data_IF_974795302911
#
_entry.id   IF_974795302911
#
_cell.length_a   1.000
_cell.length_b   1.000
_cell.length_c   1.000
_cell.angle_alpha   90.00
_cell.angle_beta   90.00
_cell.angle_gamma   90.00
#
_symmetry.space_group_name_H-M   'P 1'
#
loop_
_entity.id
_entity.type
_entity.pdbx_description
1 polymer ?
#
# COMPACT_ATOMS: atom_id res chain seq x y z
N UNK A 1 -5.20 7.38 -34.61
CA UNK A 1 -3.90 8.10 -34.62
C UNK A 1 -3.30 8.04 -33.53
N UNK A 2 -2.40 7.88 -33.10
CA UNK A 2 -1.86 7.87 -31.98
C UNK A 2 -1.40 9.62 -31.61
N UNK A 3 -1.20 10.61 -32.55
CA UNK A 3 -0.21 11.32 -32.30
C UNK A 3 -1.64 12.51 -32.41
N UNK A 4 -2.78 12.50 -33.05
CA UNK A 4 -4.28 13.11 -32.46
C UNK A 4 -4.11 12.57 -30.71
N UNK A 5 -3.93 11.51 -30.49
CA UNK A 5 -4.50 11.36 -29.03
C UNK A 5 -3.60 12.02 -28.09
N UNK A 6 -2.32 11.89 -27.95
CA UNK A 6 -0.86 12.90 -27.72
C UNK A 6 -0.85 14.40 -27.58
N UNK A 7 -2.02 15.20 -28.98
CA UNK A 7 -2.26 16.38 -29.09
C UNK A 7 -3.40 16.85 -28.05
N UNK A 8 -4.10 15.79 -27.68
CA UNK A 8 -5.88 16.23 -27.20
C UNK A 8 -5.37 16.13 -25.86
N UNK A 9 -4.37 15.20 -25.58
CA UNK A 9 -4.22 15.25 -23.95
C UNK A 9 -3.19 16.03 -23.45
N UNK A 10 -2.79 16.79 -24.46
CA UNK A 10 -1.85 18.22 -24.32
C UNK A 10 -3.06 19.37 -23.95
N UNK A 11 -3.97 19.30 -24.85
CA UNK A 11 -4.57 20.00 -25.19
C UNK A 11 -6.01 20.58 -24.66
N UNK A 12 -6.27 19.32 -23.93
CA UNK A 12 -7.73 18.72 -23.56
C UNK A 12 -7.51 18.61 -21.87
N UNK A 13 -6.45 18.13 -21.19
CA UNK A 13 -6.42 17.52 -19.88
C UNK A 13 -6.15 18.62 -19.13
N UNK A 14 -6.21 19.48 -18.23
CA UNK A 14 -5.71 20.75 -17.15
C UNK A 14 -4.55 19.96 -16.71
N UNK A 15 -3.76 20.55 -16.18
CA UNK A 15 -2.56 20.96 -15.53
C UNK A 15 -3.55 20.42 -14.00
N UNK A 16 -2.32 19.81 -13.53
CA UNK A 16 -2.66 19.25 -11.96
C UNK A 16 -2.71 20.81 -10.95
N UNK A 17 -3.68 20.96 -10.27
CA UNK A 17 -4.02 21.85 -9.25
C UNK A 17 -3.02 22.05 -8.38
N UNK A 18 -2.97 22.98 -7.60
CA UNK A 18 -1.87 23.00 -6.16
C UNK A 18 -1.08 24.53 -6.11
N UNK A 19 -0.20 24.67 -5.30
CA UNK A 19 0.51 25.69 -5.20
C UNK A 19 1.73 24.78 -4.63
N UNK A 20 3.13 24.94 -4.65
CA UNK A 20 3.93 24.19 -3.72
C UNK A 20 4.81 25.08 -2.50
N UNK A 21 4.24 26.26 -2.51
CA UNK A 21 4.04 27.54 -1.23
C UNK A 21 3.23 27.35 -0.35
N UNK A 22 2.28 26.39 -0.52
CA UNK A 22 0.61 25.87 0.35
C UNK A 22 1.62 24.57 1.47
N UNK A 23 1.21 24.36 2.53
CA UNK A 23 1.53 23.04 3.26
C UNK A 23 1.59 22.21 2.33
N UNK A 24 1.83 20.97 3.05
CA UNK A 24 2.04 19.97 2.28
C UNK A 24 0.76 18.67 2.67
N UNK A 25 -0.10 18.51 1.52
CA UNK A 25 -1.18 17.57 1.35
C UNK A 25 -0.15 16.74 0.12
N UNK A 26 -0.43 15.66 0.21
CA UNK A 26 -0.20 14.42 -0.70
C UNK A 26 -0.66 12.78 0.18
N UNK A 27 -1.15 12.51 -1.25
CA UNK A 27 -2.53 11.26 -1.00
C UNK A 27 -1.36 9.94 -1.04
N UNK A 28 -1.39 9.23 -0.02
CA UNK A 28 -0.84 7.75 -0.53
C UNK A 28 -2.05 7.00 -1.63
N UNK A 29 -1.84 6.77 -2.48
CA UNK A 29 -2.12 5.82 -3.55
C UNK A 29 -1.47 3.89 -3.29
N UNK A 30 -0.53 3.31 -3.08
CA UNK A 30 0.55 2.76 -2.76
C UNK A 30 1.58 2.68 -1.97
N UNK A 31 1.80 1.55 -1.19
CA UNK A 31 3.02 0.75 -0.48
C UNK A 31 3.43 -0.68 -0.79
N UNK A 32 4.41 -0.51 -0.55
CA UNK A 32 4.46 -1.77 -0.48
C UNK A 32 6.28 -2.08 0.10
N UNK A 33 6.64 -3.74 0.52
CA UNK A 33 7.63 -3.91 1.78
C UNK A 33 8.74 -4.07 0.75
N UNK A 34 9.89 -3.39 1.01
CA UNK A 34 11.30 -3.88 0.42
C UNK A 34 12.15 -4.24 1.72
N UNK A 35 12.70 -5.51 2.09
CA UNK A 35 13.59 -6.65 2.91
C UNK A 35 14.83 -5.11 3.26
N UNK A 36 15.09 -4.06 2.60
CA UNK A 36 16.02 -3.06 3.09
C UNK A 36 15.82 -1.82 3.34
N UNK A 37 14.79 -1.42 2.54
CA UNK A 37 14.59 0.04 2.78
C UNK A 37 13.44 -0.07 3.49
N UNK A 38 12.66 -1.18 4.07
CA UNK A 38 11.21 -1.25 5.12
C UNK A 38 10.21 -0.43 3.90
N UNK A 39 9.01 -0.04 4.24
CA UNK A 39 7.90 0.19 3.65
C UNK A 39 8.77 1.64 2.45
N UNK A 40 8.28 1.52 1.34
CA UNK A 40 8.09 2.25 0.36
C UNK A 40 6.87 2.49 0.31
N UNK A 41 6.65 4.13 -0.19
CA UNK A 41 4.95 4.40 -0.10
C UNK A 41 4.73 5.39 -1.15
N UNK A 42 3.80 4.75 -2.16
CA UNK A 42 3.62 5.78 -3.01
C UNK A 42 2.65 6.66 -2.53
N UNK A 43 2.97 8.20 -3.37
CA UNK A 43 1.80 9.18 -3.38
C UNK A 43 2.11 9.97 -4.48
N UNK A 44 0.91 11.03 -4.29
CA UNK A 44 0.71 12.07 -5.08
C UNK A 44 0.97 13.23 -4.60
N UNK A 45 1.81 14.57 -4.80
CA UNK A 45 1.75 15.78 -4.17
C UNK A 45 0.40 16.71 -4.38
N UNK A 46 -0.36 16.76 -3.88
CA UNK A 46 -1.52 17.91 -4.25
C UNK A 46 -1.34 18.99 -3.46
N UNK A 47 -0.74 19.41 -3.01
CA UNK A 47 -0.07 21.15 -2.45
C UNK A 47 1.43 20.68 -1.53
N UNK A 48 1.48 21.65 -1.82
CA UNK A 48 3.18 22.05 -0.93
C UNK A 48 4.39 21.49 -1.28
N UNK A 49 5.35 21.04 -0.89
CA UNK A 49 6.79 20.04 -1.67
C UNK A 49 7.06 19.03 -0.77
N UNK A 50 7.75 18.09 -0.87
CA UNK A 50 8.39 17.30 -0.25
C UNK A 50 10.05 17.02 -0.61
N UNK A 51 10.81 17.23 1.06
CA UNK A 51 12.33 16.40 0.73
C UNK A 51 12.42 15.63 1.78
N UNK A 52 13.40 15.13 1.45
CA UNK A 52 13.89 13.94 2.12
C UNK A 52 14.30 15.23 3.77
N UNK A 53 15.11 14.27 4.56
CA UNK A 53 15.23 14.63 6.33
C UNK A 53 14.09 15.48 6.52
N UNK A 54 12.67 15.62 6.02
CA UNK A 54 11.60 16.33 6.82
C UNK A 54 10.88 14.94 7.56
N UNK A 55 10.54 15.90 8.92
CA UNK A 55 9.25 14.74 9.46
C UNK A 55 8.30 14.83 9.17
N UNK A 56 7.79 14.16 8.66
CA UNK A 56 6.10 13.74 8.01
C UNK A 56 5.12 12.91 9.10
N UNK A 57 3.74 13.60 8.92
CA UNK A 57 2.44 12.76 9.64
C UNK A 57 1.56 11.92 8.80
N UNK A 58 1.35 11.16 9.38
CA UNK A 58 0.26 10.10 8.54
C UNK A 58 -0.78 11.30 9.09
N UNK A 59 -1.88 11.76 8.76
CA UNK A 59 -2.92 12.28 9.14
C UNK A 59 -4.02 10.82 9.97
N UNK A 60 -4.20 10.05 9.18
CA UNK A 60 -5.30 8.61 10.03
C UNK A 60 -4.47 8.05 11.00
N UNK A 61 -3.25 7.88 11.00
CA UNK A 61 -2.66 6.77 11.97
C UNK A 61 -2.00 7.69 13.37
N UNK A 62 -1.29 8.92 12.90
CA UNK A 62 -1.08 10.56 13.89
C UNK A 62 0.77 9.78 13.44
N UNK A 63 0.70 8.67 13.08
CA UNK A 63 2.04 8.40 13.36
C UNK A 63 3.05 9.51 12.31
N UNK A 64 4.35 9.47 13.05
CA UNK A 64 5.44 10.69 12.50
C UNK A 64 6.74 9.86 11.72
N UNK A 65 7.42 10.26 10.85
CA UNK A 65 8.50 9.57 10.24
C UNK A 65 9.04 10.41 9.78
N UNK A 66 10.70 10.47 9.79
CA UNK A 66 11.89 11.02 9.04
C UNK A 66 12.09 10.44 7.84
N UNK A 67 11.85 11.48 6.73
CA UNK A 67 11.74 11.32 5.58
C UNK A 67 13.49 10.77 5.10
N UNK A 68 14.07 9.66 4.83
CA UNK A 68 15.11 9.20 4.59
C UNK A 68 15.53 9.29 2.95
N UNK A 69 14.76 9.04 2.11
CA UNK A 69 14.88 8.87 0.36
C UNK A 69 13.44 9.41 0.06
N UNK A 70 13.31 10.36 -0.91
CA UNK A 70 12.43 10.78 -1.74
C UNK A 70 12.40 11.06 -2.82
N UNK A 71 11.76 10.15 -3.98
CA UNK A 71 12.22 10.12 -5.57
C UNK A 71 11.40 9.91 -6.32
N UNK A 72 11.23 9.67 -7.56
CA UNK A 72 10.13 9.39 -8.56
C UNK A 72 10.68 8.07 -9.52
N UNK A 73 9.07 7.15 -9.49
CA UNK A 73 9.16 5.51 -9.97
C UNK A 73 9.44 5.78 -11.39
N UNK A 74 10.68 5.52 -12.07
CA UNK A 74 10.58 5.28 -13.30
C UNK A 74 10.20 3.90 -14.19
N UNK A 75 10.04 3.62 -15.41
CA UNK A 75 9.52 1.86 -15.88
C UNK A 75 10.24 1.36 -15.15
N UNK A 76 11.72 1.02 -15.27
CA UNK A 76 12.66 0.48 -14.46
C UNK A 76 13.56 0.79 -13.22
N UNK A 77 13.30 1.73 -12.59
CA UNK A 77 14.25 1.97 -12.03
C UNK A 77 13.17 3.28 -10.53
N UNK A 78 13.86 3.17 -9.25
CA UNK A 78 13.45 4.00 -8.48
C UNK A 78 14.64 5.11 -8.61
N UNK A 79 14.61 6.89 -9.58
CA UNK A 79 15.42 7.70 -8.92
C UNK A 79 15.21 8.34 -8.02
N UNK A 80 16.23 8.70 -6.72
CA UNK A 80 15.57 9.96 -5.81
C UNK A 80 15.81 11.10 -6.60
N UNK A 81 15.35 12.21 -5.89
CA UNK A 81 15.55 13.25 -6.27
C UNK A 81 15.28 14.64 -4.92
N UNK A 82 15.93 15.15 -5.16
CA UNK A 82 16.03 16.32 -3.87
C UNK A 82 14.58 17.27 -3.35
N UNK A 83 13.65 16.77 -4.06
CA UNK A 83 12.17 17.76 -3.92
C UNK A 83 10.82 17.46 -5.30
N UNK A 84 9.95 16.43 -4.58
CA UNK A 84 8.91 16.25 -5.54
C UNK A 84 7.78 17.46 -4.80
N UNK A 85 7.18 18.02 -5.66
CA UNK A 85 6.59 19.85 -5.88
C UNK A 85 4.74 19.11 -5.93
N UNK A 86 3.82 20.34 -5.78
CA UNK A 86 2.62 20.11 -6.14
C UNK A 86 2.65 19.44 -7.64
N UNK A 87 1.31 18.53 -7.40
CA UNK A 87 1.19 18.06 -9.01
C UNK A 87 2.21 16.70 -9.37
N UNK A 88 3.14 16.35 -8.74
CA UNK A 88 4.24 15.58 -8.53
C UNK A 88 3.66 14.13 -8.16
N UNK A 89 3.66 12.64 -9.22
CA UNK A 89 4.26 11.64 -8.28
C UNK A 89 5.12 10.79 -7.73
N UNK A 90 5.44 10.21 -6.99
CA UNK A 90 6.67 10.02 -6.09
C UNK A 90 6.63 8.67 -5.24
N UNK A 91 7.68 8.11 -4.52
CA UNK A 91 7.67 7.82 -3.36
C UNK A 91 8.35 8.34 -2.62
N UNK A 92 8.22 7.49 -0.96
CA UNK A 92 9.16 7.77 -0.12
C UNK A 92 9.60 6.38 0.65
N UNK A 93 10.65 6.79 1.30
CA UNK A 93 11.28 5.99 2.63
C UNK A 93 11.76 6.58 3.63
N UNK A 94 11.08 5.86 4.61
CA UNK A 94 10.71 7.01 6.28
C UNK A 94 10.95 6.03 6.84
N UNK A 95 12.23 4.64 6.81
CA UNK A 95 12.06 3.55 8.01
C UNK A 95 10.64 2.98 8.55
N UNK A 96 9.72 3.06 7.62
CA UNK A 96 8.27 2.79 8.05
C UNK A 96 8.34 1.09 8.43
N UNK A 97 7.78 0.38 9.40
CA UNK A 97 8.04 -0.60 9.73
C UNK A 97 7.05 -1.70 9.41
N UNK A 98 5.52 -0.85 9.56
CA UNK A 98 5.04 -1.62 9.30
C UNK A 98 3.80 -1.23 8.22
N UNK A 99 3.20 -1.77 6.98
CA UNK A 99 2.40 -1.24 5.91
C UNK A 99 0.83 -0.57 6.73
N UNK A 100 0.92 -1.23 7.86
CA UNK A 100 -0.54 -0.73 8.54
C UNK A 100 -0.41 0.56 9.28
N UNK A 101 0.88 1.16 9.12
CA UNK A 101 1.46 2.92 9.85
C UNK A 101 1.07 3.82 8.57
N UNK A 102 1.30 3.03 7.24
CA UNK A 102 1.24 3.99 5.90
C UNK A 102 0.04 3.72 4.98
N UNK A 103 -1.05 3.84 5.26
CA UNK A 103 -2.80 3.46 4.88
C UNK A 103 -2.51 4.07 3.70
N UNK A 104 -3.00 3.25 2.37
CA UNK A 104 -3.59 3.75 0.61
C UNK A 104 -4.57 4.51 1.25
N UNK A 105 -4.56 5.82 0.96
CA UNK A 105 -5.64 6.80 0.81
C UNK A 105 -5.49 7.71 2.48
N UNK A 106 -4.59 7.64 3.07
CA UNK A 106 -4.17 8.69 3.96
C UNK A 106 -3.42 9.82 3.38
N UNK A 107 -3.51 10.96 4.30
CA UNK A 107 -2.58 12.06 4.13
C UNK A 107 -1.65 12.36 4.39
N UNK A 108 -0.40 12.72 3.88
CA UNK A 108 0.94 13.04 4.19
C UNK A 108 1.13 14.10 4.52
N UNK A 109 1.14 14.70 5.56
CA UNK A 109 1.64 16.25 5.75
C UNK A 109 2.87 16.89 6.63
N UNK A 110 3.59 18.41 6.54
CA UNK A 110 4.54 17.97 7.70
C UNK A 110 4.28 18.13 8.40
N UNK A 111 5.51 17.91 9.69
CA UNK A 111 4.93 17.81 11.29
C UNK A 111 5.28 19.58 11.69
N UNK A 112 6.27 20.24 10.66
CA UNK A 112 5.98 21.62 11.22
C UNK A 112 5.65 22.50 10.76
N UNK A 113 4.58 22.22 9.51
CA UNK A 113 3.65 22.74 9.03
C UNK A 113 2.66 21.71 8.70
N UNK A 114 1.72 21.46 9.50
CA UNK A 114 0.66 20.99 9.53
C UNK A 114 -0.41 21.40 8.48
N UNK A 115 -1.28 20.63 8.26
CA UNK A 115 -2.81 21.08 7.47
C UNK A 115 -3.93 20.52 8.69
N UNK A 116 -5.20 21.15 8.45
CA UNK A 116 -6.14 20.60 9.49
C UNK A 116 -6.56 19.62 9.18
N UNK A 117 -6.73 19.81 7.28
CA UNK A 117 -7.95 18.79 6.87
C UNK A 117 -6.85 17.65 5.98
N UNK A 118 -7.25 16.58 6.27
CA UNK A 118 -7.13 15.38 5.46
C UNK A 118 -7.52 15.53 3.61
N UNK A 119 -6.69 15.07 2.88
CA UNK A 119 -7.73 15.08 1.59
C UNK A 119 -8.70 13.69 1.56
N UNK A 120 -9.78 13.71 1.18
CA UNK A 120 -10.72 12.58 0.46
C UNK A 120 -9.62 11.61 0.26
N UNK A 121 -9.57 10.40 0.94
CA UNK A 121 -9.12 9.15 0.67
C UNK A 121 -9.90 8.10 0.14
N UNK A 122 -9.15 7.48 -0.39
CA UNK A 122 -9.40 5.82 -0.93
C UNK A 122 -11.03 5.32 0.03
N UNK A 123 -11.77 4.89 -0.10
CA UNK A 123 -12.77 3.92 0.93
C UNK A 123 -11.66 2.34 0.85
N UNK A 124 -11.46 1.93 1.79
CA UNK A 124 -11.35 0.74 1.87
C UNK A 124 -11.95 -0.22 1.14
N UNK A 125 -11.18 -0.99 0.57
CA UNK A 125 -12.04 -2.38 -0.09
C UNK A 125 -12.44 -3.28 0.66
N UNK A 126 -14.05 -3.50 0.66
CA UNK A 126 -14.62 -4.67 1.81
C UNK A 126 -14.70 -5.69 0.64
N UNK A 127 -14.28 -7.07 1.83
CA UNK A 127 -14.51 -8.32 1.40
C UNK A 127 -15.18 -8.63 0.38
N UNK A 128 -15.51 -9.48 -0.12
CA UNK A 128 -17.04 -10.01 -0.69
C UNK A 128 -17.12 -11.56 -1.10
N UNK A 129 -15.68 -11.85 -0.89
CA UNK A 129 -15.94 -13.72 -1.07
C UNK A 129 -14.88 -14.06 0.24
N UNK A 130 -15.20 -15.17 1.10
CA UNK A 130 -14.82 -15.11 1.93
C UNK A 130 -14.21 -16.72 2.04
N UNK A 131 -13.16 -17.37 1.91
CA UNK A 131 -12.92 -18.61 2.94
C UNK A 131 -12.01 -18.85 3.93
N UNK A 132 -12.26 -20.19 4.71
CA UNK A 132 -11.01 -20.76 5.35
C UNK A 132 -10.06 -21.15 4.87
N UNK A 133 -8.22 -21.02 4.82
CA UNK A 133 -7.50 -21.72 4.57
C UNK A 133 -6.67 -22.55 5.91
N UNK A 134 -6.57 -23.22 5.84
CA UNK A 134 -5.75 -24.10 6.33
C UNK A 134 -4.65 -25.07 6.35
N UNK A 135 -3.68 -25.09 6.76
CA UNK A 135 -2.58 -25.86 6.15
C UNK A 135 -2.39 -27.54 6.41
N UNK A 136 -2.26 -27.51 5.68
CA UNK A 136 -2.12 -29.75 5.44
C UNK A 136 -1.78 -29.97 6.63
N UNK A 137 -0.49 -29.70 6.67
CA UNK A 137 -0.16 -29.89 7.91
C UNK A 137 -0.10 -29.30 9.29
N UNK A 138 -0.79 -29.27 10.22
CA UNK A 138 -1.25 -28.89 11.40
C UNK A 138 0.30 -28.02 11.91
N UNK A 139 1.32 -28.39 11.97
CA UNK A 139 2.31 -27.83 12.64
C UNK A 139 2.73 -26.85 11.68
N UNK A 140 2.34 -26.54 10.40
CA UNK A 140 3.00 -25.12 9.60
C UNK A 140 1.89 -24.19 9.94
N UNK A 141 0.63 -24.31 10.89
CA UNK A 141 0.03 -23.15 10.88
C UNK A 141 0.85 -22.10 11.29
N UNK A 142 1.99 -21.39 12.10
CA UNK A 142 2.97 -20.33 12.25
C UNK A 142 3.34 -20.29 11.42
N UNK A 143 3.58 -20.75 10.18
CA UNK A 143 4.36 -20.74 8.51
C UNK A 143 3.46 -19.94 7.95
N UNK A 144 2.06 -20.64 7.49
CA UNK A 144 0.77 -20.20 7.31
C UNK A 144 0.59 -18.34 7.76
N UNK A 145 0.54 -18.33 9.05
CA UNK A 145 0.22 -16.94 9.57
C UNK A 145 1.48 -15.65 9.32
N UNK A 146 2.35 -15.82 9.21
CA UNK A 146 3.59 -15.48 8.74
C UNK A 146 3.76 -15.18 6.91
N UNK A 147 3.43 -16.43 6.27
CA UNK A 147 2.75 -16.21 4.86
C UNK A 147 1.52 -14.97 4.58
N UNK A 148 0.63 -15.14 5.56
CA UNK A 148 -0.12 -14.41 4.97
C UNK A 148 -0.09 -12.54 5.75
N UNK A 149 0.49 -12.98 6.48
CA UNK A 149 0.81 -11.03 7.47
C UNK A 149 2.04 -10.30 6.38
N UNK A 150 2.90 -11.33 5.67
CA UNK A 150 3.69 -10.62 4.61
C UNK A 150 2.77 -10.69 3.21
N UNK A 151 2.29 -11.72 3.15
CA UNK A 151 1.27 -11.18 1.72
C UNK A 151 0.47 -9.89 1.72
N UNK A 152 -0.09 -9.24 3.36
CA UNK A 152 -1.22 -8.38 3.31
C UNK A 152 0.01 -6.95 3.74
N UNK A 153 1.24 -7.13 3.56
CA UNK A 153 2.01 -5.67 3.65
C UNK A 153 2.31 -5.67 1.95
N UNK A 154 1.75 -6.48 0.71
CA UNK A 154 2.28 -6.13 -0.41
C UNK A 154 0.63 -6.40 -0.94
N UNK A 155 -0.56 -6.61 -0.01
CA UNK A 155 -2.08 -6.76 -0.63
C UNK A 155 -2.76 -5.95 0.56
N UNK A 156 -3.32 -4.66 0.23
CA UNK A 156 -3.99 -3.88 1.56
C UNK A 156 -5.85 -4.47 1.29
N UNK A 157 -6.10 -5.37 0.33
CA UNK A 157 -6.89 -5.98 0.22
C UNK A 157 -7.40 -6.94 1.14
N UNK A 158 -6.86 -7.94 1.21
CA UNK A 158 -5.96 -9.41 2.10
C UNK A 158 -6.56 -9.43 3.31
N UNK A 159 -7.78 -9.56 3.84
CA UNK A 159 -7.98 -9.90 5.26
C UNK A 159 -8.19 -10.58 5.76
N UNK A 160 -7.91 -11.45 6.92
CA UNK A 160 -7.71 -12.52 7.97
C UNK A 160 -7.87 -12.57 9.23
N UNK A 161 -8.35 -13.37 9.80
CA UNK A 161 -8.85 -13.78 11.45
C UNK A 161 -8.60 -15.61 11.37
N UNK A 162 -7.94 -15.37 13.05
CA UNK A 162 -7.38 -16.52 13.00
C UNK A 162 -8.70 -17.55 13.42
N UNK A 163 -9.34 -18.83 12.63
CA UNK A 163 -10.04 -20.05 12.75
C UNK A 163 -9.77 -21.48 13.01
N UNK A 164 -10.69 -21.77 13.84
CA UNK A 164 -10.39 -23.46 14.30
C UNK A 164 -11.93 -23.88 13.57
N UNK A 165 -11.35 -25.08 12.69
CA UNK A 165 -12.20 -26.31 12.95
C UNK A 165 -11.96 -27.08 13.56
N UNK A 166 -13.33 -28.18 13.57
CA UNK A 166 -13.16 -29.47 14.40
C UNK A 166 -12.44 -30.33 13.58
N UNK A 167 -12.60 -30.66 12.40
CA UNK A 167 -12.20 -31.10 11.28
C UNK A 167 -10.80 -30.96 11.26
N UNK A 168 -10.31 -29.70 9.99
CA UNK A 168 -9.20 -29.48 9.96
C UNK A 168 -8.25 -28.40 10.98
N UNK A 169 -8.46 -28.11 12.38
CA UNK A 169 -7.85 -28.01 13.45
C UNK A 169 -7.29 -26.06 13.20
N UNK A 170 -6.39 -25.52 13.14
CA UNK A 170 -5.92 -24.35 13.22
C UNK A 170 -5.81 -23.70 11.77
N UNK A 171 -6.53 -22.74 11.33
CA UNK A 171 -6.75 -22.06 10.14
C UNK A 171 -6.95 -20.60 10.29
N UNK A 172 -7.09 -19.90 9.56
CA UNK A 172 -7.43 -18.56 9.01
C UNK A 172 -8.70 -18.47 7.93
N UNK A 173 -9.88 -17.54 8.67
CA UNK A 173 -10.62 -16.84 7.75
C UNK A 173 -10.07 -15.81 6.83
N UNK A 174 -9.76 -16.08 5.60
CA UNK A 174 -9.47 -15.35 4.74
C UNK A 174 -10.81 -14.15 4.11
N UNK A 175 -10.16 -12.64 3.63
CA UNK A 175 -11.60 -12.23 3.34
C UNK A 175 -10.68 -11.57 2.17
N UNK A 176 -11.21 -11.87 0.18
CA UNK A 176 -10.81 -11.63 -0.57
C UNK A 176 -11.60 -10.64 -1.51
N UNK A 177 -11.92 -9.69 -2.54
CA UNK A 177 -12.35 -9.06 -3.57
C UNK A 177 -13.28 -9.76 -4.69
N UNK A 178 -12.41 -10.94 -4.72
CA UNK A 178 -13.46 -11.78 -5.39
C UNK A 178 -12.74 -12.93 -5.74
N UNK A 179 -13.33 -14.04 -6.71
CA UNK A 179 -12.89 -15.57 -6.58
C UNK A 179 -11.10 -14.95 -6.90
N UNK A 180 -11.03 -14.87 -8.25
CA UNK A 180 -9.68 -14.44 -8.53
C UNK A 180 -8.79 -14.21 -7.48
N UNK A 181 -8.66 -12.95 -6.98
CA UNK A 181 -8.19 -12.49 -5.80
C UNK A 181 -7.64 -13.55 -4.69
N UNK A 182 -9.17 -14.79 -4.55
CA UNK A 182 -8.82 -16.02 -3.82
C UNK A 182 -7.93 -16.99 -4.64
N UNK A 183 -7.94 -17.09 -5.41
CA UNK A 183 -7.33 -18.13 -6.65
C UNK A 183 -5.91 -17.50 -6.70
N UNK A 184 -5.57 -16.27 -6.60
CA UNK A 184 -3.87 -15.53 -6.76
C UNK A 184 -3.54 -15.56 -5.33
N UNK A 185 -4.18 -15.31 -4.67
CA UNK A 185 -3.61 -15.31 -3.26
C UNK A 185 -3.32 -17.22 -2.40
N UNK A 186 -3.81 -17.48 -2.74
CA UNK A 186 -3.82 -19.19 -2.39
C UNK A 186 -2.53 -19.47 -3.32
N UNK A 187 -2.46 -19.16 -4.77
CA UNK A 187 -1.52 -19.52 -5.76
C UNK A 187 0.19 -19.49 -5.26
N UNK A 188 0.29 -18.18 -4.80
CA UNK A 188 1.38 -17.43 -3.91
C UNK A 188 1.45 -17.81 -3.12
N UNK A 189 1.01 -18.22 -1.87
CA UNK A 189 1.09 -19.30 -0.83
C UNK A 189 1.56 -20.28 -0.74
N UNK A 190 1.10 -20.91 -2.02
CA UNK A 190 1.46 -22.40 -2.29
C UNK A 190 2.95 -22.20 -2.85
N UNK A 191 3.09 -21.27 -3.87
CA UNK A 191 4.74 -20.84 -4.52
C UNK A 191 5.64 -20.25 -3.54
N UNK A 192 5.05 -19.00 -3.34
CA UNK A 192 6.39 -18.38 -2.84
C UNK A 192 6.75 -18.68 -1.31
N UNK A 193 5.73 -19.38 -0.64
CA UNK A 193 6.04 -19.58 1.01
C UNK A 193 5.87 -21.83 0.90
N UNK A 194 5.88 -22.22 -0.04
CA UNK A 194 6.01 -23.71 -0.39
C UNK A 194 4.76 -24.09 0.85
N UNK A 195 3.91 -23.77 0.89
CA UNK A 195 2.43 -24.29 1.94
C UNK A 195 1.60 -25.29 0.69
N UNK A 196 1.05 -26.57 1.64
CA UNK A 196 -0.09 -26.86 1.05
C UNK A 196 -0.66 -26.94 2.57
N UNK A 197 -2.19 -26.33 0.99
CA UNK A 197 -3.33 -25.55 1.95
C UNK A 197 -4.70 -26.36 1.49
N UNK A 198 -5.44 -26.43 2.55
CA UNK A 198 -6.62 -27.05 2.56
C UNK A 198 -7.98 -25.67 2.53
N UNK A 199 -8.16 -25.34 1.13
CA UNK A 199 -9.36 -24.33 1.43
C UNK A 199 -11.24 -24.67 1.82
N UNK A 200 -12.01 -23.69 2.02
CA UNK A 200 -12.93 -24.10 2.26
C UNK A 200 -13.97 -24.13 0.82
N UNK A 201 -14.80 -24.50 1.08
CA UNK A 201 -16.01 -23.65 -0.04
C UNK A 201 -16.02 -21.84 0.01
N UNK A 202 -16.12 -21.10 -0.82
CA UNK A 202 -16.55 -19.69 -0.28
C UNK A 202 -18.30 -19.39 0.01
#
# INVERSE_FOLDING_TARGET
NVEQILEKLITEIPAPKGSSDEPLKALIFDSYYDPYKGVIVYFRVVSGEIRPQQTIKMMATGAEFLTVEVGRKMATSMVPCDVLKAGEVGYLAASIKTVSEARVGDTITLVNRPVDEALPGYRAAKPVVFCGIYPADGAKYPDLREALEKLQLNDAALSFEPETSGALGFGFRCGFLGLLHMEIIQERLEREYNLDLITTAP
#
